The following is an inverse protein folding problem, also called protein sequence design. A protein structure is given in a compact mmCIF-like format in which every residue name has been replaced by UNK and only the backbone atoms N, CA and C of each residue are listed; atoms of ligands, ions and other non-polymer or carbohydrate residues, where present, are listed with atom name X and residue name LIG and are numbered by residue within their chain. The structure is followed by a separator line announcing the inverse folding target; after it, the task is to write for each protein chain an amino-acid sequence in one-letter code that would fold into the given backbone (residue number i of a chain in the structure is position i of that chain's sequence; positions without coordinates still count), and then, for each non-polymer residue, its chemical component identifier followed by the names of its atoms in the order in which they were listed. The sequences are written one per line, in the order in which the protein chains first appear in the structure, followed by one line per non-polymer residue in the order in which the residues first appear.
data_IF_499770622750
#
_entry.id   IF_499770622750
#
_cell.length_a   1.000
_cell.length_b   1.000
_cell.length_c   1.000
_cell.angle_alpha   90.00
_cell.angle_beta   90.00
_cell.angle_gamma   90.00
#
_symmetry.space_group_name_H-M   'P 1'
#
loop_
_entity.id
_entity.type
_entity.pdbx_description
1 polymer ?
#
# COMPACT_ATOMS: atom_id res chain seq x y z
N UNK A 1 -29.22 -46.25 -11.15
CA UNK A 1 -27.67 -45.80 -10.64
C UNK A 1 -28.32 -45.78 -9.11
N UNK A 2 -27.35 -47.18 -8.58
CA UNK A 2 -27.58 -46.84 -7.06
C UNK A 2 -27.35 -46.39 -6.11
N UNK A 3 -28.40 -46.33 -5.28
CA UNK A 3 -27.92 -45.04 -4.06
C UNK A 3 -26.31 -44.62 -3.43
N UNK A 4 -25.73 -46.22 -3.69
CA UNK A 4 -24.15 -46.12 -3.06
C UNK A 4 -23.54 -45.12 -3.75
N UNK A 5 -23.42 -45.02 -5.27
CA UNK A 5 -22.64 -44.30 -6.51
C UNK A 5 -23.44 -42.70 -6.28
N UNK A 6 -24.42 -43.02 -6.08
CA UNK A 6 -25.70 -41.43 -5.91
C UNK A 6 -24.49 -40.86 -4.46
N UNK A 7 -24.36 -41.54 -3.44
CA UNK A 7 -23.75 -40.72 -1.86
C UNK A 7 -22.20 -40.34 -2.32
N UNK A 8 -21.80 -41.60 -3.00
CA UNK A 8 -20.06 -41.03 -3.30
C UNK A 8 -20.26 -39.99 -4.18
N UNK A 9 -20.82 -39.22 -5.23
CA UNK A 9 -20.48 -38.32 -6.33
C UNK A 9 -20.49 -37.38 -5.71
N UNK A 10 -21.76 -37.61 -4.24
CA UNK A 10 -22.64 -36.07 -3.73
C UNK A 10 -21.29 -36.00 -2.81
N UNK A 11 -20.67 -36.64 -1.79
CA UNK A 11 -19.81 -36.66 -1.32
C UNK A 11 -18.37 -35.84 -1.77
N UNK A 12 -17.88 -36.21 -2.97
CA UNK A 12 -17.00 -35.46 -3.57
C UNK A 12 -17.10 -34.21 -4.71
N UNK A 13 -18.59 -34.00 -4.73
CA UNK A 13 -18.72 -32.82 -5.20
C UNK A 13 -18.68 -31.78 -4.22
N UNK A 14 -19.17 -32.14 -2.95
CA UNK A 14 -19.13 -31.29 -1.50
C UNK A 14 -17.68 -31.15 -1.46
N UNK A 15 -17.25 -32.26 -1.29
CA UNK A 15 -15.35 -31.87 -1.24
C UNK A 15 -14.38 -31.25 -1.83
N UNK A 16 -15.15 -31.71 -3.12
CA UNK A 16 -14.49 -30.46 -4.74
C UNK A 16 -14.78 -29.00 -4.33
N UNK A 17 -16.19 -28.40 -3.85
CA UNK A 17 -16.46 -27.10 -3.58
C UNK A 17 -15.76 -26.86 -2.18
N UNK A 18 -15.85 -27.92 -1.25
CA UNK A 18 -14.94 -27.27 -0.01
C UNK A 18 -13.37 -27.31 -0.41
N UNK A 19 -12.80 -27.56 -1.47
CA UNK A 19 -11.52 -27.34 -2.17
C UNK A 19 -11.25 -25.96 -2.69
N UNK A 20 -12.05 -25.61 -3.24
CA UNK A 20 -12.44 -24.54 -4.43
C UNK A 20 -12.43 -23.08 -3.15
N UNK A 21 -13.25 -23.65 -2.30
CA UNK A 21 -13.26 -22.48 -1.03
C UNK A 21 -12.22 -22.22 -0.56
N UNK A 22 -11.02 -22.69 -0.49
CA UNK A 22 -9.74 -22.85 -0.01
C UNK A 22 -8.68 -22.00 -0.79
N UNK A 23 -9.09 -22.72 -2.04
CA UNK A 23 -7.39 -22.29 -3.10
C UNK A 23 -7.92 -20.86 -3.72
N UNK A 24 -9.56 -20.75 -4.40
CA UNK A 24 -9.41 -19.58 -4.64
C UNK A 24 -8.63 -17.91 -3.73
N UNK A 25 -9.05 -18.10 -2.63
CA UNK A 25 -9.02 -17.19 -1.71
C UNK A 25 -7.36 -16.96 -1.71
N UNK A 26 -6.79 -18.28 -1.46
CA UNK A 26 -5.33 -18.56 -1.80
C UNK A 26 -4.68 -17.75 -3.31
N UNK A 27 -5.65 -18.09 -4.04
CA UNK A 27 -4.57 -17.81 -5.14
C UNK A 27 -4.65 -16.31 -5.67
N UNK A 28 -6.08 -15.74 -4.81
CA UNK A 28 -6.36 -14.07 -5.00
C UNK A 28 -5.46 -13.34 -4.22
N UNK A 29 -4.84 -13.80 -3.10
CA UNK A 29 -4.06 -13.36 -2.30
C UNK A 29 -2.63 -13.14 -2.51
N UNK A 30 -2.31 -14.27 -3.74
CA UNK A 30 -0.93 -14.35 -4.43
C UNK A 30 -0.68 -13.29 -5.70
N UNK A 31 -1.71 -13.41 -6.16
CA UNK A 31 -2.64 -12.02 -7.45
C UNK A 31 -2.32 -11.24 -6.94
N UNK A 32 -2.44 -10.62 -5.95
CA UNK A 32 -2.63 -9.57 -5.06
C UNK A 32 -1.23 -9.34 -4.79
N UNK A 33 -0.55 -9.56 -4.10
CA UNK A 33 1.01 -9.34 -3.34
C UNK A 33 1.94 -9.32 -4.73
N UNK A 34 1.86 -10.14 -5.77
CA UNK A 34 3.07 -10.21 -7.07
C UNK A 34 2.60 -8.95 -7.66
N UNK A 35 1.22 -8.47 -7.71
CA UNK A 35 0.74 -7.13 -8.49
C UNK A 35 1.11 -5.88 -7.55
N UNK A 36 1.24 -5.93 -6.35
CA UNK A 36 1.27 -4.93 -5.45
C UNK A 36 3.20 -4.71 -5.25
N UNK A 37 3.57 -5.64 -4.91
CA UNK A 37 5.39 -6.16 -4.90
C UNK A 37 5.94 -5.29 -6.68
N UNK A 38 5.04 -6.17 -7.32
CA UNK A 38 5.38 -5.24 -8.80
C UNK A 38 5.49 -3.90 -8.95
N UNK A 39 4.04 -3.36 -8.30
CA UNK A 39 4.14 -1.94 -8.51
C UNK A 39 5.03 -1.22 -7.73
N UNK A 40 5.54 -1.57 -6.59
CA UNK A 40 6.07 -1.03 -5.91
C UNK A 40 7.67 -1.11 -6.06
N UNK A 41 7.70 -2.01 -6.80
CA UNK A 41 9.45 -2.31 -7.10
C UNK A 41 9.70 -1.81 -8.36
N UNK A 42 8.90 -1.28 -9.22
CA UNK A 42 8.71 -0.25 -10.43
C UNK A 42 8.70 1.20 -9.99
N UNK A 43 8.92 1.66 -8.77
CA UNK A 43 8.58 2.99 -8.22
C UNK A 43 9.99 3.32 -7.55
N UNK A 44 10.81 4.63 -7.70
CA UNK A 44 11.88 4.86 -7.52
C UNK A 44 11.75 4.96 -5.68
N UNK A 45 12.13 3.98 -5.31
CA UNK A 45 12.61 4.10 -3.40
C UNK A 45 13.43 5.50 -2.81
N UNK A 46 13.04 5.74 -2.04
CA UNK A 46 13.66 7.40 -1.78
C UNK A 46 13.84 7.58 -0.65
N UNK A 47 14.64 8.40 0.17
CA UNK A 47 14.09 8.68 1.87
C UNK A 47 13.85 10.04 2.17
N UNK A 48 13.45 10.78 3.35
CA UNK A 48 12.44 11.49 3.67
C UNK A 48 13.57 12.87 3.24
N UNK A 49 14.65 12.64 2.65
CA UNK A 49 15.86 14.07 3.02
C UNK A 49 15.94 14.09 1.10
N UNK A 50 15.63 13.08 0.66
CA UNK A 50 15.74 13.00 -0.83
C UNK A 50 14.53 13.79 -1.05
N UNK A 51 13.22 13.02 -0.62
CA UNK A 51 12.31 13.84 -0.88
C UNK A 51 11.83 15.10 -0.61
N UNK A 52 12.41 15.45 0.46
CA UNK A 52 12.34 16.99 1.01
C UNK A 52 13.00 17.61 0.19
N UNK A 53 14.06 17.19 -0.54
CA UNK A 53 14.95 18.14 -1.36
C UNK A 53 14.20 18.33 -2.80
N UNK A 54 13.72 17.01 -3.40
CA UNK A 54 12.97 17.23 -4.68
C UNK A 54 11.73 17.97 -4.67
N UNK A 55 11.26 17.90 -3.21
CA UNK A 55 10.00 18.91 -3.18
C UNK A 55 10.33 20.51 -2.88
N UNK A 56 11.74 20.74 -2.44
CA UNK A 56 11.96 22.25 -2.21
C UNK A 56 12.59 22.52 -3.94
N UNK A 57 13.50 21.77 -4.26
CA UNK A 57 13.54 22.17 -5.86
C UNK A 57 12.15 21.99 -6.78
N UNK A 58 11.21 21.74 -6.19
CA UNK A 58 10.00 21.91 -6.71
C UNK A 58 9.05 23.42 -6.28
N UNK A 59 9.56 23.89 -5.76
CA UNK A 59 9.20 25.04 -4.73
C UNK A 59 9.34 26.56 -5.31
N UNK A 60 10.18 26.26 -6.54
CA UNK A 60 11.08 27.61 -7.40
C UNK A 60 10.41 28.78 -7.11
N UNK A 61 11.46 29.76 -6.67
CA UNK A 61 10.65 31.30 -6.05
C UNK A 61 9.83 32.13 -7.19
N UNK A 62 9.24 33.02 -6.32
CA UNK A 62 7.95 33.54 -7.06
C UNK A 62 6.81 33.33 -7.36
N UNK A 63 6.29 32.49 -6.33
CA UNK A 63 4.42 32.34 -6.66
C UNK A 63 4.64 31.25 -7.56
N UNK A 64 5.13 30.37 -8.09
CA UNK A 64 4.95 29.82 -9.38
C UNK A 64 4.97 27.81 -9.05
N UNK A 65 3.96 27.14 -8.80
CA UNK A 65 3.72 26.05 -8.46
C UNK A 65 5.53 24.94 -9.74
N UNK A 66 6.16 24.44 -8.93
CA UNK A 66 7.06 23.75 -9.51
C UNK A 66 6.72 22.53 -10.65
N UNK A 67 6.88 21.79 -11.83
CA UNK A 67 7.02 20.46 -12.11
C UNK A 67 6.72 19.53 -11.43
N UNK A 68 7.32 19.42 -10.42
CA UNK A 68 6.91 18.67 -9.13
C UNK A 68 5.51 18.55 -8.36
N UNK A 69 5.09 19.51 -8.16
CA UNK A 69 3.84 19.73 -7.92
C UNK A 69 2.35 19.51 -9.03
N UNK A 70 3.03 19.65 -10.48
CA UNK A 70 2.32 18.88 -11.13
C UNK A 70 2.10 18.01 -11.26
N UNK A 71 3.45 17.23 -10.81
CA UNK A 71 3.24 16.08 -10.82
C UNK A 71 2.85 15.27 -9.34
N UNK A 72 2.11 15.74 -8.54
CA UNK A 72 0.89 15.38 -7.67
C UNK A 72 -0.08 14.72 -8.17
N UNK A 73 0.42 13.27 -7.87
CA UNK A 73 -1.16 12.60 -8.12
C UNK A 73 -1.55 11.55 -7.06
N UNK A 74 -2.94 11.05 -7.61
CA UNK A 74 -3.54 10.20 -6.50
C UNK A 74 -2.87 8.77 -6.59
N UNK A 75 -3.09 8.45 -5.30
CA UNK A 75 -2.06 7.14 -5.29
C UNK A 75 -1.77 6.70 -3.70
N UNK A 76 -1.19 5.67 -3.70
CA UNK A 76 -0.70 5.05 -2.31
C UNK A 76 0.56 5.25 -1.94
N UNK A 77 0.66 5.20 -0.90
CA UNK A 77 2.73 5.79 -0.58
C UNK A 77 3.18 4.68 0.58
N UNK A 78 3.78 4.07 0.95
CA UNK A 78 4.69 3.14 1.50
C UNK A 78 6.01 4.21 2.26
N UNK A 79 5.84 4.33 3.90
CA UNK A 79 6.72 4.30 4.50
C UNK A 79 7.26 3.24 5.09
N UNK A 80 8.58 2.54 4.48
CA UNK A 80 9.39 1.61 5.40
C UNK A 80 10.66 2.60 6.81
N UNK A 81 10.13 2.55 8.09
CA UNK A 81 11.14 2.79 8.51
C UNK A 81 11.72 1.52 9.08
N UNK A 82 12.98 1.17 8.34
CA UNK A 82 14.39 0.18 8.78
C UNK A 82 14.94 -0.47 10.11
N UNK A 83 14.96 0.84 10.52
CA UNK A 83 15.33 0.68 12.06
C UNK A 83 14.70 -0.45 12.53
N UNK A 84 13.04 -0.34 12.54
CA UNK A 84 12.12 -0.82 13.56
C UNK A 84 11.53 -2.22 12.32
N UNK A 85 11.57 -2.23 11.58
CA UNK A 85 11.26 -3.21 10.17
C UNK A 85 9.65 -3.09 10.43
N UNK A 86 9.22 -1.86 10.47
CA UNK A 86 7.49 -1.50 10.63
C UNK A 86 7.19 -0.65 9.06
N UNK A 87 5.76 -0.49 8.83
CA UNK A 87 5.50 -0.28 7.32
C UNK A 87 4.40 0.99 8.24
N UNK A 88 4.20 1.97 7.27
CA UNK A 88 2.98 2.59 7.50
C UNK A 88 2.71 2.55 5.81
N UNK A 89 0.91 2.69 5.50
CA UNK A 89 0.33 2.66 4.01
C UNK A 89 -0.56 3.72 4.36
N UNK A 90 0.01 4.92 3.40
CA UNK A 90 -1.85 5.63 3.24
C UNK A 90 -1.61 6.10 1.76
N UNK A 91 -3.19 6.20 1.85
CA UNK A 91 -3.28 6.63 0.29
C UNK A 91 -3.91 8.33 0.16
N UNK A 92 -3.39 9.23 -0.80
CA UNK A 92 -4.11 10.77 -0.94
C UNK A 92 -4.64 11.03 -2.68
N UNK A 93 -5.46 11.65 -3.22
CA UNK A 93 -4.87 12.33 -4.29
C UNK A 93 -4.19 13.33 -4.45
N UNK A 94 -3.36 13.53 -3.18
CA UNK A 94 -2.15 14.00 -3.73
C UNK A 94 -0.81 13.46 -2.41
N UNK A 95 -0.62 13.02 -3.05
CA UNK A 95 0.41 11.89 -2.67
C UNK A 95 1.64 12.49 -1.78
N UNK A 96 2.41 13.92 -2.70
CA UNK A 96 3.34 14.43 -2.05
C UNK A 96 2.71 15.36 -0.43
N UNK A 97 2.05 15.71 -0.85
CA UNK A 97 1.38 16.68 0.30
C UNK A 97 1.31 15.49 1.76
N UNK A 98 0.40 14.46 1.24
CA UNK A 98 0.05 13.81 2.30
C UNK A 98 1.95 12.86 2.83
N UNK A 99 2.70 12.52 2.08
CA UNK A 99 4.04 11.98 2.34
C UNK A 99 4.71 13.28 3.35
N UNK A 100 4.37 14.35 2.74
CA UNK A 100 5.11 15.77 3.19
C UNK A 100 4.78 15.97 4.66
N UNK A 101 3.95 15.80 5.05
CA UNK A 101 2.87 15.94 6.51
C UNK A 101 2.99 14.86 7.20
N UNK A 102 3.78 13.87 7.19
CA UNK A 102 4.23 12.66 8.20
C UNK A 102 5.59 12.99 8.56
N UNK A 103 6.40 13.95 7.71
CA UNK A 103 7.85 14.21 8.37
C UNK A 103 8.11 15.36 8.81
N UNK A 104 6.61 16.47 8.88
CA UNK A 104 6.13 17.26 9.55
C UNK A 104 5.55 17.81 10.21
N UNK A 105 5.28 16.60 11.13
CA UNK A 105 4.39 16.32 12.42
C UNK A 105 2.99 16.44 12.22
N UNK A 106 2.23 16.66 11.00
CA UNK A 106 0.29 16.50 10.59
C UNK A 106 0.45 15.62 9.94
N UNK A 107 1.35 14.11 10.31
CA UNK A 107 0.54 12.86 9.70
C UNK A 107 0.15 12.50 10.77
N UNK A 108 0.63 10.87 10.91
CA UNK A 108 1.07 9.97 12.03
C UNK A 108 1.82 10.11 12.79
N UNK A 109 1.43 10.40 14.00
CA UNK A 109 2.45 10.76 15.24
C UNK A 109 3.45 9.65 15.68
N UNK A 110 3.53 8.47 15.40
CA UNK A 110 4.47 7.98 15.65
C UNK A 110 5.52 7.56 14.75
N UNK A 111 4.65 7.40 13.27
CA UNK A 111 5.72 8.09 12.18
C UNK A 111 7.08 8.93 12.29
N UNK A 112 5.96 9.95 12.85
CA UNK A 112 6.57 11.08 12.87
C UNK A 112 7.81 11.40 13.90
N UNK A 113 7.58 10.75 15.10
CA UNK A 113 8.28 10.44 16.52
C UNK A 113 9.66 9.74 16.16
N UNK A 114 9.30 8.46 15.50
CA UNK A 114 10.28 7.54 15.24
C UNK A 114 11.23 8.49 14.10
N UNK A 115 10.86 9.05 13.41
CA UNK A 115 11.34 9.97 12.50
C UNK A 115 12.39 10.66 12.93
N UNK A 116 11.99 11.71 13.76
CA UNK A 116 12.75 12.58 14.66
C UNK A 116 13.61 12.00 15.61
N UNK A 117 13.82 10.81 15.93
CA UNK A 117 14.31 10.20 17.19
C UNK A 117 15.41 9.44 15.87
N UNK A 118 15.97 9.68 14.48
CA UNK A 118 16.72 9.42 13.69
C UNK A 118 16.67 7.91 13.21
N UNK A 119 15.00 7.32 13.18
CA UNK A 119 15.10 6.04 12.80
C UNK A 119 15.51 6.32 11.25
N UNK A 120 15.55 5.19 10.54
CA UNK A 120 15.83 5.15 8.86
C UNK A 120 14.61 5.05 8.60
N UNK A 121 14.15 5.95 7.33
CA UNK A 121 12.34 5.63 6.75
C UNK A 121 13.35 5.84 5.00
N UNK A 122 12.40 4.72 4.36
CA UNK A 122 12.22 5.03 2.98
C UNK A 122 10.95 5.19 2.57
N UNK A 123 10.76 6.04 1.42
CA UNK A 123 9.15 6.57 0.68
C UNK A 123 9.31 4.88 -0.90
N UNK A 124 8.35 4.84 -1.08
CA UNK A 124 7.39 4.28 -2.04
C UNK A 124 6.46 5.12 -2.73
N UNK A 125 5.79 5.25 -3.54
CA UNK A 125 4.69 6.14 -4.08
C UNK A 125 3.95 5.55 -5.52
N UNK A 126 3.24 4.78 -5.51
CA UNK A 126 2.07 3.56 -6.50
C UNK A 126 1.34 4.72 -6.69
N UNK A 127 1.42 5.21 -7.83
CA UNK A 127 -0.14 6.17 -8.48
C UNK A 127 -1.05 5.04 -8.91
N UNK A 128 -2.44 6.07 -8.61
CA UNK A 128 -3.90 4.56 -9.32
C UNK A 128 -3.92 4.29 -10.08
N UNK A 129 -3.15 5.63 -11.26
CA UNK A 129 -3.11 5.80 -12.63
C UNK A 129 -2.38 4.80 -12.96
N UNK A 130 -3.03 3.51 -13.84
CA UNK A 130 -2.02 2.09 -14.73
C UNK A 130 -1.80 1.21 -13.50
N UNK A 131 -2.46 1.24 -12.09
CA UNK A 131 -2.18 0.28 -10.83
C UNK A 131 -2.99 -0.84 -11.69
N UNK A 132 -4.21 -0.72 -12.31
CA UNK A 132 -4.66 -1.97 -12.88
C UNK A 132 -6.32 -1.85 -11.53
N UNK A 133 -5.95 -1.14 -10.19
CA UNK A 133 -6.76 -0.57 -9.47
C UNK A 133 -8.06 0.25 -9.69
N UNK A 134 -9.12 -0.04 -8.95
CA UNK A 134 -10.19 0.81 -9.66
C UNK A 134 -10.50 1.99 -8.66
N UNK A 135 -10.03 1.97 -7.41
CA UNK A 135 -10.09 3.36 -6.26
C UNK A 135 -9.08 3.02 -5.76
N UNK A 136 -8.96 4.60 -4.98
CA UNK A 136 -7.85 4.81 -4.05
C UNK A 136 -7.93 3.65 -2.74
N UNK A 137 -9.09 3.58 -2.30
CA UNK A 137 -9.63 2.65 -1.03
C UNK A 137 -8.97 1.27 -1.79
N UNK A 138 -9.58 0.79 -2.52
CA UNK A 138 -8.88 -1.05 -3.06
C UNK A 138 -7.41 -0.76 -2.75
N UNK A 139 -6.60 -0.19 -3.75
CA UNK A 139 -5.23 0.08 -3.35
C UNK A 139 -4.60 0.07 -2.56
N UNK A 140 -4.96 0.89 -1.33
CA UNK A 140 -4.37 0.98 -0.15
C UNK A 140 -4.40 -0.01 0.76
N UNK A 141 -5.84 -0.63 0.65
CA UNK A 141 -6.17 -1.93 1.42
C UNK A 141 -5.40 -2.90 1.12
N UNK A 142 -5.45 -2.98 0.12
CA UNK A 142 -4.08 -4.74 -0.39
C UNK A 142 -2.81 -4.01 -0.08
N UNK A 143 -2.43 -2.72 0.05
CA UNK A 143 -1.07 -2.20 0.06
C UNK A 143 -0.88 -2.54 1.26
N UNK A 144 -1.85 -2.39 2.03
CA UNK A 144 -1.67 -2.58 3.86
C UNK A 144 -1.53 -3.91 4.32
N UNK A 145 -2.46 -4.66 3.52
CA UNK A 145 -2.17 -5.93 3.68
C UNK A 145 -0.98 -6.70 3.49
N UNK A 146 -0.21 -6.24 2.07
CA UNK A 146 0.58 -7.19 1.50
C UNK A 146 2.26 -6.45 2.70
N UNK A 147 1.89 -5.91 3.11
CA UNK A 147 3.29 -5.00 4.54
C UNK A 147 2.92 -5.49 5.04
N UNK A 148 1.45 -5.76 5.96
CA UNK A 148 1.14 -5.88 7.34
C UNK A 148 1.25 -5.16 7.87
N UNK A 149 1.32 -3.70 7.76
CA UNK A 149 1.31 -2.30 8.08
C UNK A 149 0.36 -2.30 9.32
N UNK A 150 -0.94 -2.82 9.26
CA UNK A 150 -2.34 -2.37 10.27
C UNK A 150 -1.59 -3.73 11.56
N UNK A 151 -0.91 -5.15 11.15
CA UNK A 151 -1.09 -6.06 12.39
C UNK A 151 0.65 -6.00 13.13
N UNK A 152 1.45 -5.11 11.93
CA UNK A 152 3.22 -5.15 12.65
C UNK A 152 3.37 -3.55 12.19
N UNK A 153 2.70 -2.86 11.63
CA UNK A 153 3.20 -1.65 11.26
C UNK A 153 2.49 -0.44 12.24
N UNK A 154 2.50 0.84 11.66
CA UNK A 154 2.20 1.81 12.14
C UNK A 154 0.31 2.31 11.25
N UNK A 155 -0.05 1.34 10.85
CA UNK A 155 -1.28 1.78 10.38
C UNK A 155 -2.60 1.26 11.79
N UNK A 156 -3.37 1.92 11.86
CA UNK A 156 -4.49 1.11 13.30
C UNK A 156 -5.59 1.16 12.79
N UNK A 157 -5.83 0.93 11.30
CA UNK A 157 -6.61 0.32 10.29
C UNK A 157 -6.26 -0.68 9.37
N UNK A 158 -7.16 -1.41 8.65
CA UNK A 158 -7.02 -2.12 7.62
C UNK A 158 -7.08 -1.16 6.49
N UNK A 159 -7.58 0.24 6.35
CA UNK A 159 -7.71 0.34 5.16
C UNK A 159 -8.82 1.48 5.15
N UNK A 160 -9.08 2.11 4.48
CA UNK A 160 -10.70 2.88 4.56
C UNK A 160 -11.69 1.70 4.04
N UNK A 161 -13.24 1.51 4.12
CA UNK A 161 -13.98 0.65 3.47
C UNK A 161 -14.77 2.00 2.81
N UNK A 162 -14.53 1.81 1.48
CA UNK A 162 -15.65 2.81 0.37
C UNK A 162 -16.67 1.66 -0.17
#
# INVERSE_FOLDING_TARGET
MDDRTFYFYTIAFILCLLLLSLIVPLYRKHKINDQIKGLANNTLEMTPKQFMQMRKQSLGGRGKPSYALKKNFAGVYILYNKTKNKYYVGQAKQILNRVNAHFTGKGNGDVYADYKYGDEFTIKMIALENSGYKTLNELERNTISVYNAFSKGYNKTRGNKG
#
